data_IF_214500068152
#
_entry.id   IF_214500068152
#
_cell.length_a   1.000
_cell.length_b   1.000
_cell.length_c   1.000
_cell.angle_alpha   90.00
_cell.angle_beta   90.00
_cell.angle_gamma   90.00
#
_symmetry.space_group_name_H-M   'P 1'
#
loop_
_entity.id
_entity.type
_entity.pdbx_description
1 polymer ?
#
# COMPACT_ATOMS: atom_id res chain seq x y z
N UNK A 1 17.45 -5.54 -12.28
CA UNK A 1 16.99 -5.13 -14.21
C UNK A 1 17.50 -3.74 -13.92
N UNK A 2 18.16 -3.46 -15.25
CA UNK A 2 18.19 -1.93 -15.30
C UNK A 2 16.73 -1.11 -15.38
N UNK A 3 17.07 -0.38 -14.18
CA UNK A 3 15.81 0.51 -13.82
C UNK A 3 15.04 1.05 -15.02
N UNK A 4 13.28 0.69 -15.35
CA UNK A 4 12.66 1.07 -15.74
C UNK A 4 12.24 2.88 -14.83
N UNK A 5 12.84 3.73 -15.84
CA UNK A 5 13.39 4.93 -15.34
C UNK A 5 11.90 5.86 -15.21
N UNK A 6 10.41 4.93 -15.74
CA UNK A 6 9.60 5.31 -15.88
C UNK A 6 8.25 5.51 -14.46
N UNK A 7 7.77 6.22 -13.77
CA UNK A 7 6.59 6.34 -12.92
C UNK A 7 5.57 5.65 -13.95
N UNK A 8 4.94 4.69 -12.66
CA UNK A 8 3.18 4.51 -13.53
C UNK A 8 2.37 5.32 -12.54
N UNK A 9 0.99 5.74 -12.70
CA UNK A 9 0.03 6.39 -11.99
C UNK A 9 -0.85 6.21 -12.03
N UNK A 10 -1.96 5.50 -11.28
CA UNK A 10 -3.47 5.20 -11.53
C UNK A 10 -3.98 6.68 -10.94
N UNK A 11 -4.73 7.03 -11.70
CA UNK A 11 -6.20 8.29 -11.70
C UNK A 11 -7.70 7.45 -10.95
N UNK A 12 -7.92 7.05 -10.09
CA UNK A 12 -9.04 6.65 -9.90
C UNK A 12 -10.39 7.37 -10.54
N UNK A 13 -10.47 8.41 -10.22
CA UNK A 13 -11.16 9.06 -10.62
C UNK A 13 -11.63 9.85 -12.06
N UNK A 14 -10.52 9.26 -12.72
CA UNK A 14 -10.30 9.85 -13.96
C UNK A 14 -10.16 8.30 -15.30
N UNK A 15 -10.50 7.23 -14.45
CA UNK A 15 -10.26 6.12 -14.71
C UNK A 15 -9.32 5.42 -15.74
N UNK A 16 -8.18 6.06 -15.63
CA UNK A 16 -7.15 5.73 -16.45
C UNK A 16 -6.05 5.35 -15.72
N UNK A 17 -4.96 4.77 -16.06
CA UNK A 17 -2.92 4.61 -15.72
C UNK A 17 -2.02 5.41 -16.54
N UNK A 18 -1.48 5.72 -16.63
CA UNK A 18 -0.18 6.72 -17.11
C UNK A 18 1.04 6.04 -16.90
N UNK A 19 2.18 6.13 -18.12
CA UNK A 19 3.04 6.04 -17.72
C UNK A 19 4.12 7.44 -17.92
N UNK A 20 4.83 7.86 -16.84
CA UNK A 20 5.30 9.40 -16.62
C UNK A 20 6.95 9.04 -16.84
N UNK A 21 7.76 9.52 -17.78
CA UNK A 21 9.25 9.91 -17.48
C UNK A 21 9.66 10.37 -16.44
N UNK A 22 10.72 10.92 -16.37
CA UNK A 22 11.81 11.43 -15.03
C UNK A 22 10.76 12.96 -14.81
N UNK A 23 10.90 13.23 -15.76
CA UNK A 23 10.13 14.71 -15.61
C UNK A 23 8.77 14.86 -15.50
N UNK A 24 8.26 13.26 -14.87
CA UNK A 24 6.53 13.89 -14.59
C UNK A 24 5.67 14.00 -15.78
N UNK A 25 6.44 13.92 -17.24
CA UNK A 25 5.67 14.00 -18.77
C UNK A 25 5.19 13.04 -18.94
N UNK A 26 3.90 12.69 -19.21
CA UNK A 26 2.98 11.90 -19.63
C UNK A 26 3.42 10.65 -21.20
N UNK A 27 4.06 9.88 -20.87
CA UNK A 27 4.29 9.12 -22.49
C UNK A 27 3.41 8.00 -23.06
N UNK A 28 2.41 7.48 -21.85
CA UNK A 28 1.42 6.45 -22.57
C UNK A 28 0.21 6.11 -21.41
N UNK A 29 -0.59 6.14 -22.21
CA UNK A 29 -2.00 6.09 -21.49
C UNK A 29 -2.85 5.17 -21.48
N UNK A 30 -3.55 4.34 -20.80
CA UNK A 30 -4.63 3.49 -20.71
C UNK A 30 -6.11 4.20 -20.00
N UNK A 31 -7.03 4.31 -20.61
CA UNK A 31 -8.38 4.37 -19.89
C UNK A 31 -9.36 3.49 -19.94
N UNK A 32 -9.32 3.26 -18.60
CA UNK A 32 -10.48 1.64 -18.27
C UNK A 32 -12.07 2.29 -19.14
N UNK A 33 -12.68 1.32 -19.56
CA UNK A 33 -14.50 1.65 -19.56
C UNK A 33 -14.83 1.23 -18.12
N UNK A 34 -15.97 2.16 -18.41
CA UNK A 34 -17.34 2.08 -17.00
C UNK A 34 -17.20 0.32 -16.42
N UNK A 35 -17.51 -0.27 -17.63
CA UNK A 35 -17.44 -2.07 -17.30
C UNK A 35 -15.87 -2.37 -16.45
N UNK A 36 -15.07 -2.09 -17.02
CA UNK A 36 -14.07 -2.65 -16.32
C UNK A 36 -13.52 -2.01 -15.22
N UNK A 37 -14.08 -0.88 -14.66
CA UNK A 37 -14.30 -0.02 -13.54
C UNK A 37 -13.16 1.01 -13.43
N UNK A 38 -12.84 1.20 -11.88
CA UNK A 38 -11.91 2.31 -11.76
C UNK A 38 -10.61 1.73 -11.33
N UNK A 39 -9.03 2.25 -11.64
CA UNK A 39 -7.52 1.63 -11.36
C UNK A 39 -7.75 1.97 -9.76
N UNK A 40 -7.02 1.51 -9.04
CA UNK A 40 -6.48 1.65 -7.49
C UNK A 40 -5.25 1.60 -7.14
N UNK A 41 -4.56 0.36 -7.31
CA UNK A 41 -3.32 -0.09 -7.15
C UNK A 41 -2.73 -0.68 -8.11
N UNK A 42 -1.07 -1.01 -8.56
CA UNK A 42 -0.67 -1.40 -9.59
C UNK A 42 0.32 -2.21 -8.38
N UNK A 43 0.87 -3.66 -9.35
CA UNK A 43 2.60 -4.12 -8.85
C UNK A 43 2.77 -4.54 -10.65
N UNK A 44 4.04 -4.46 -10.97
CA UNK A 44 4.76 -4.85 -12.44
C UNK A 44 5.80 -5.82 -12.26
N UNK A 45 5.80 -7.02 -13.11
CA UNK A 45 6.33 -7.63 -13.10
C UNK A 45 7.11 -8.08 -14.68
N UNK A 46 8.16 -8.54 -14.65
CA UNK A 46 8.24 -9.25 -16.37
C UNK A 46 7.57 -8.61 -17.66
N UNK A 47 7.70 -7.11 -17.59
CA UNK A 47 7.43 -6.30 -18.72
C UNK A 47 5.51 -6.08 -18.21
N UNK A 48 5.17 -6.91 -17.47
CA UNK A 48 3.43 -6.43 -17.60
C UNK A 48 2.98 -5.39 -15.80
N UNK A 49 2.04 -4.70 -16.14
CA UNK A 49 1.41 -4.23 -15.07
C UNK A 49 0.33 -4.38 -15.29
N UNK A 50 -0.14 -5.13 -13.54
CA UNK A 50 -1.02 -5.67 -12.59
C UNK A 50 -2.22 -4.39 -12.49
N UNK A 51 -3.13 -4.47 -12.72
CA UNK A 51 -3.80 -3.37 -12.30
C UNK A 51 -5.25 -3.72 -11.69
N UNK A 52 -5.88 -3.35 -10.07
CA UNK A 52 -6.49 -3.79 -9.60
C UNK A 52 -8.19 -2.82 -9.94
N UNK A 53 -8.66 -3.32 -10.01
CA UNK A 53 -10.04 -2.37 -10.47
C UNK A 53 -10.90 -2.71 -9.61
N UNK A 54 -11.69 -1.36 -9.08
CA UNK A 54 -13.59 -1.21 -8.64
C UNK A 54 -13.92 -2.32 -8.87
N UNK A 55 -14.47 -3.04 -10.28
CA UNK A 55 -15.26 -3.89 -10.45
C UNK A 55 -14.99 -4.86 -10.16
N UNK A 56 -14.15 -5.34 -9.33
CA UNK A 56 -13.95 -7.01 -8.88
C UNK A 56 -13.08 -7.89 -9.40
N UNK A 57 -11.63 -6.81 -10.47
CA UNK A 57 -10.76 -7.63 -11.09
C UNK A 57 -9.54 -7.35 -11.42
N UNK A 58 -8.91 -7.90 -12.22
CA UNK A 58 -6.94 -7.50 -11.68
C UNK A 58 -6.88 -7.47 -13.36
N UNK A 59 -6.26 -6.19 -13.93
CA UNK A 59 -6.19 -6.35 -15.60
C UNK A 59 -5.00 -6.56 -15.63
N UNK A 60 -4.29 -6.71 -17.02
CA UNK A 60 -2.86 -6.83 -17.26
C UNK A 60 -2.95 -6.41 -18.48
N UNK A 61 -1.52 -5.14 -18.48
CA UNK A 61 -1.25 -4.35 -19.49
C UNK A 61 0.36 -4.82 -19.69
N UNK A 62 1.04 -4.58 -20.90
CA UNK A 62 1.73 -4.06 -21.35
C UNK A 62 2.36 -2.77 -20.57
N UNK A 63 4.06 -3.29 -19.89
CA UNK A 63 3.93 -2.54 -18.81
C UNK A 63 4.71 -1.56 -19.76
N UNK A 64 5.15 -1.27 -21.17
CA UNK A 64 5.40 -0.50 -21.58
C UNK A 64 5.42 0.75 -22.64
N UNK A 65 3.81 -0.14 -23.25
CA UNK A 65 3.04 0.76 -24.02
C UNK A 65 1.36 1.12 -23.44
N UNK A 66 1.03 0.15 -22.31
CA UNK A 66 -0.33 0.33 -21.42
C UNK A 66 -1.18 -0.06 -22.40
N UNK A 67 -0.37 -1.27 -23.53
CA UNK A 67 -1.74 -1.94 -24.13
C UNK A 67 -2.52 -2.82 -22.98
N UNK A 68 -3.71 -3.34 -23.06
CA UNK A 68 -4.88 -3.75 -22.16
C UNK A 68 -4.19 -5.31 -22.99
N UNK A 69 -3.79 -6.49 -22.13
CA UNK A 69 -3.90 -7.68 -22.15
C UNK A 69 -5.26 -8.25 -21.93
N UNK A 70 -5.41 -8.62 -20.73
CA UNK A 70 -6.40 -9.34 -20.25
C UNK A 70 -7.00 -8.85 -19.02
N UNK A 71 -8.06 -9.39 -18.44
CA UNK A 71 -8.57 -9.68 -17.05
C UNK A 71 -9.03 -10.50 -16.46
N UNK A 72 -8.60 -10.92 -14.91
CA UNK A 72 -8.98 -11.83 -13.93
C UNK A 72 -9.96 -11.37 -12.80
N UNK A 73 -11.09 -12.24 -12.76
CA UNK A 73 -12.33 -11.88 -11.83
C UNK A 73 -11.36 -12.00 -9.99
N UNK A 74 -11.63 -11.59 -9.22
CA UNK A 74 -10.82 -11.40 -7.96
C UNK A 74 -12.08 -11.16 -6.63
N UNK A 75 -11.70 -10.89 -5.75
CA UNK A 75 -13.09 -10.41 -4.86
C UNK A 75 -13.43 -8.78 -5.17
N UNK A 76 -14.33 -8.42 -4.39
CA UNK A 76 -14.92 -7.63 -4.17
C UNK A 76 -13.92 -6.17 -3.63
N UNK A 77 -14.14 -5.16 -4.56
CA UNK A 77 -13.35 -3.84 -4.17
C UNK A 77 -12.14 -4.01 -4.17
N UNK A 78 -10.82 -4.78 -5.20
CA UNK A 78 -9.38 -5.32 -4.71
C UNK A 78 -8.82 -3.97 -4.46
N UNK A 79 -7.60 -3.72 -3.46
CA UNK A 79 -7.35 -2.56 -2.45
C UNK A 79 -5.75 -3.67 -3.19
N UNK A 80 -4.76 -2.99 -2.62
CA UNK A 80 -3.53 -3.47 -2.54
C UNK A 80 -2.89 -4.79 -3.18
N UNK A 81 -1.39 -4.67 -4.26
CA UNK A 81 -1.33 -5.91 -4.99
C UNK A 81 0.04 -5.96 -5.03
N UNK A 82 0.98 -6.83 -4.66
CA UNK A 82 1.97 -7.25 -5.21
C UNK A 82 2.60 -8.67 -5.68
N UNK A 83 3.45 -8.52 -6.32
CA UNK A 83 4.26 -9.79 -6.74
C UNK A 83 5.05 -10.63 -5.93
N UNK A 84 5.35 -12.07 -5.14
CA UNK A 84 6.17 -12.33 -4.67
C UNK A 84 6.22 -13.77 -5.23
N UNK A 85 7.05 -14.64 -5.95
CA UNK A 85 7.66 -15.78 -6.33
C UNK A 85 6.63 -16.02 -7.44
N UNK A 86 6.62 -15.21 -8.50
CA UNK A 86 5.67 -15.71 -9.79
C UNK A 86 4.66 -15.63 -9.41
N UNK A 87 3.91 -15.01 -8.40
CA UNK A 87 2.03 -14.85 -7.90
C UNK A 87 1.95 -13.11 -7.71
N UNK A 88 0.55 -13.09 -7.97
CA UNK A 88 0.13 -11.78 -7.71
C UNK A 88 -0.87 -12.03 -6.30
N UNK A 89 -0.30 -11.30 -5.29
CA UNK A 89 -1.03 -11.38 -3.88
C UNK A 89 -1.69 -9.99 -3.91
N UNK A 90 -3.16 -10.22 -3.63
CA UNK A 90 -4.00 -9.41 -3.35
C UNK A 90 -5.02 -9.33 -2.35
N UNK A 91 -5.73 -8.05 -1.60
CA UNK A 91 -6.34 -8.09 -0.53
C UNK A 91 -7.30 -7.43 -1.37
N UNK A 92 -8.89 -7.93 -0.97
CA UNK A 92 -10.16 -7.70 -1.18
C UNK A 92 -10.86 -6.73 -0.29
N UNK A 93 -11.56 -6.22 -0.15
CA UNK A 93 -12.21 -5.51 1.02
C UNK A 93 -13.05 -5.28 0.76
N UNK A 94 -14.02 -5.53 -0.76
CA UNK A 94 -15.54 -4.80 -0.42
C UNK A 94 -16.15 -3.97 0.58
N UNK A 95 -15.42 -3.13 0.86
CA UNK A 95 -15.37 -1.32 1.52
C UNK A 95 -16.02 -1.97 3.10
N UNK A 96 -15.18 -2.69 3.02
CA UNK A 96 -15.89 -3.76 4.82
C UNK A 96 -16.84 -5.01 4.58
N UNK A 97 -17.00 -5.70 3.63
CA UNK A 97 -17.72 -7.07 3.50
C UNK A 97 -17.08 -7.91 2.87
N UNK A 98 -15.98 -7.26 2.40
CA UNK A 98 -14.58 -8.91 1.48
C UNK A 98 -13.73 -9.36 3.02
N UNK A 99 -13.04 -10.45 2.98
CA UNK A 99 -12.26 -11.07 3.70
C UNK A 99 -10.96 -11.94 2.93
N UNK A 100 -11.13 -11.71 1.39
CA UNK A 100 -10.62 -12.84 0.60
C UNK A 100 -8.98 -12.03 0.55
N UNK A 101 -7.85 -12.75 0.47
CA UNK A 101 -7.07 -12.93 -0.16
C UNK A 101 -6.81 -13.38 -1.79
N UNK A 102 -6.68 -13.01 -2.54
CA UNK A 102 -6.38 -13.79 -4.27
C UNK A 102 -5.35 -13.61 -4.40
N UNK A 103 -5.01 -14.92 -4.77
CA UNK A 103 -3.62 -15.46 -5.35
C UNK A 103 -3.84 -15.39 -7.11
N UNK A 104 -3.07 -15.13 -8.04
CA UNK A 104 -2.86 -15.29 -9.21
C UNK A 104 -1.82 -16.14 -9.66
N UNK A 105 -1.45 -17.19 -10.69
CA UNK A 105 -0.21 -16.91 -10.94
C UNK A 105 -0.06 -16.14 -12.36
N UNK A 106 1.13 -16.00 -12.52
CA UNK A 106 1.07 -14.42 -13.47
C UNK A 106 1.37 -15.06 -14.58
N UNK A 107 1.77 -16.45 -15.01
CA UNK A 107 2.36 -17.22 -16.20
C UNK A 107 0.99 -17.60 -16.73
N UNK A 108 0.13 -18.16 -16.16
CA UNK A 108 -1.46 -18.54 -16.61
C UNK A 108 -2.09 -17.23 -16.56
N UNK A 109 -1.94 -16.36 -15.78
CA UNK A 109 -3.26 -14.97 -15.71
C UNK A 109 -4.18 -15.52 -16.02
N UNK A 110 -5.27 -16.50 -15.40
CA UNK A 110 -6.17 -17.53 -15.52
C UNK A 110 -7.78 -17.03 -14.86
N UNK A 111 -6.97 -17.38 -13.68
CA UNK A 111 -8.12 -17.88 -12.46
C UNK A 111 -7.38 -17.26 -11.26
N UNK A 112 -8.15 -16.53 -10.16
CA UNK A 112 -7.53 -16.22 -8.77
C UNK A 112 -8.01 -17.55 -7.83
N UNK A 113 -7.29 -18.02 -7.09
CA UNK A 113 -7.26 -18.49 -5.30
C UNK A 113 -7.90 -17.44 -4.60
N UNK A 114 -8.75 -17.97 -3.78
CA UNK A 114 -8.92 -17.27 -2.76
C UNK A 114 -8.73 -17.92 -1.32
N UNK A 115 -8.00 -16.85 -0.46
CA UNK A 115 -8.08 -17.57 0.52
C UNK A 115 -8.36 -16.51 1.63
N UNK A 116 -9.37 -17.21 2.59
CA UNK A 116 -10.05 -16.03 3.62
C UNK A 116 -9.05 -15.58 5.18
N UNK A 117 -9.30 -14.60 5.15
CA UNK A 117 -8.30 -13.56 6.03
C UNK A 117 -9.76 -12.62 7.12
N UNK A 118 -8.95 -11.74 7.34
CA UNK A 118 -9.93 -10.99 8.38
C UNK A 118 -10.56 -9.88 7.66
N UNK A 119 -11.35 -9.61 8.30
CA UNK A 119 -12.12 -8.47 6.82
C UNK A 119 -11.81 -7.11 6.86
N UNK A 120 -12.00 -6.64 5.69
CA UNK A 120 -11.86 -5.27 5.09
C UNK A 120 -10.36 -5.01 5.25
N UNK A 121 -9.47 -6.18 4.56
CA UNK A 121 -7.92 -5.80 4.13
C UNK A 121 -7.93 -5.06 3.25
N UNK A 122 -6.79 -4.03 3.67
CA UNK A 122 -6.46 -2.56 2.70
C UNK A 122 -5.09 -2.87 1.75
N UNK A 123 -3.93 -2.87 2.75
CA UNK A 123 -2.55 -2.88 2.50
C UNK A 123 -2.04 -4.62 2.40
N UNK A 124 -1.03 -4.50 1.63
CA UNK A 124 -0.21 -6.04 1.57
C UNK A 124 1.15 -5.69 1.55
N UNK A 125 2.08 -5.75 2.05
CA UNK A 125 3.42 -5.84 1.43
C UNK A 125 4.21 -7.03 1.81
N UNK A 126 5.84 -7.22 1.16
CA UNK A 126 6.22 -8.34 1.14
C UNK A 126 7.84 -8.03 2.45
N UNK A 127 7.72 -9.00 3.25
CA UNK A 127 9.37 -9.07 3.85
C UNK A 127 9.92 -10.36 4.07
N UNK A 128 11.33 -10.70 4.00
CA UNK A 128 12.19 -11.91 4.02
C UNK A 128 10.95 -12.96 3.79
N UNK A 129 10.15 -12.91 2.62
CA UNK A 129 9.63 -13.83 2.04
C UNK A 129 8.25 -13.81 2.72
N UNK A 130 7.52 -13.40 3.50
CA UNK A 130 6.28 -13.39 4.66
C UNK A 130 5.83 -12.43 4.06
N UNK A 131 4.16 -12.43 3.94
CA UNK A 131 3.37 -11.55 3.26
C UNK A 131 2.87 -11.00 4.54
N UNK A 132 2.73 -9.61 5.04
CA UNK A 132 1.63 -8.95 5.55
C UNK A 132 0.77 -7.88 5.34
N UNK A 133 -0.38 -8.30 6.25
CA UNK A 133 -1.70 -7.26 5.38
C UNK A 133 -2.20 -6.78 6.72
N UNK A 134 -2.36 -4.88 5.98
CA UNK A 134 -3.01 -4.67 7.24
C UNK A 134 -4.75 -4.20 6.64
N UNK A 135 -5.31 -3.90 7.80
CA UNK A 135 -6.32 -3.42 7.45
C UNK A 135 -7.53 -3.31 8.38
N UNK A 136 -8.42 -2.86 7.75
CA UNK A 136 -10.06 -1.99 8.82
C UNK A 136 -10.14 -3.08 10.16
N UNK A 137 -10.19 -4.08 9.54
CA UNK A 137 -11.20 -5.37 10.72
C UNK A 137 -12.61 -5.69 10.57
N UNK A 138 -13.38 -4.52 10.11
CA UNK A 138 -14.58 -4.11 9.93
C UNK A 138 -14.86 -3.21 9.11
N UNK A 139 -16.21 -3.07 8.73
CA UNK A 139 -17.02 -2.44 7.96
C UNK A 139 -16.85 -0.84 9.28
N UNK A 140 -17.10 0.60 8.20
CA UNK A 140 -17.79 1.57 8.94
C UNK A 140 -19.15 1.70 10.00
N UNK A 141 -19.15 1.94 11.13
CA UNK A 141 -17.71 2.53 12.18
C UNK A 141 -16.71 1.62 12.81
N UNK A 142 -17.18 0.13 12.97
CA UNK A 142 -16.62 -0.49 13.73
C UNK A 142 -15.07 -1.04 13.18
N UNK A 143 -14.14 -0.56 13.59
CA UNK A 143 -13.07 -0.92 12.51
C UNK A 143 -12.50 -1.51 14.11
N UNK A 144 -11.59 -2.65 13.84
CA UNK A 144 -11.24 -3.17 14.43
C UNK A 144 -9.42 -3.61 13.69
N UNK A 145 -8.39 -2.19 13.33
CA UNK A 145 -7.39 -2.31 12.82
C UNK A 145 -6.61 -3.05 12.86
N UNK A 146 -6.31 -4.23 12.05
CA UNK A 146 -5.42 -5.22 12.13
C UNK A 146 -3.75 -5.32 11.44
N UNK A 147 -2.89 -5.84 11.82
CA UNK A 147 -1.83 -6.05 10.85
C UNK A 147 -1.62 -7.73 11.18
N UNK A 148 -1.10 -8.73 10.21
CA UNK A 148 -1.24 -10.02 10.10
C UNK A 148 -0.11 -10.14 9.58
N UNK A 149 0.32 -11.30 9.60
CA UNK A 149 1.72 -12.29 8.83
C UNK A 149 0.84 -13.59 8.16
N UNK A 150 0.58 -13.18 6.84
CA UNK A 150 0.30 -15.03 6.07
C UNK A 150 1.36 -15.31 5.96
N UNK A 151 0.61 -16.76 6.36
CA UNK A 151 1.54 -18.08 6.03
C UNK A 151 0.71 -18.53 4.75
N UNK A 152 2.01 -18.80 3.60
CA UNK A 152 2.06 -19.22 2.25
C UNK A 152 1.71 -20.73 2.02
N UNK A 153 2.10 -21.21 3.02
CA UNK A 153 2.38 -22.74 3.13
C UNK A 153 0.84 -23.32 3.75
N UNK A 154 0.59 -22.66 4.43
CA UNK A 154 -0.38 -23.38 5.67
C UNK A 154 -2.01 -22.85 5.15
N UNK A 155 -1.33 -21.79 4.32
CA UNK A 155 -2.80 -20.51 3.95
C UNK A 155 -3.73 -20.15 5.09
N UNK A 156 -2.76 -20.05 6.41
CA UNK A 156 -3.33 -18.75 7.53
C UNK A 156 -2.53 -17.63 7.62
N UNK A 157 -3.42 -17.04 8.72
CA UNK A 157 -3.33 -15.78 9.27
C UNK A 157 -2.76 -15.65 10.51
N UNK A 158 -1.45 -14.72 10.98
CA UNK A 158 -1.40 -14.33 12.76
C UNK A 158 -1.43 -12.88 12.78
N UNK A 159 -2.17 -13.08 13.29
CA UNK A 159 -2.33 -11.22 13.86
C UNK A 159 -1.12 -11.04 14.71
N UNK A 160 -0.03 -9.81 14.57
CA UNK A 160 0.73 -9.45 14.96
C UNK A 160 0.75 -7.57 15.76
N UNK A 161 -0.51 -7.02 15.71
CA UNK A 161 -1.01 -5.72 16.47
C UNK A 161 -1.92 -5.18 15.49
N UNK A 162 -2.22 -4.00 16.20
CA UNK A 162 -2.82 -2.82 15.40
C UNK A 162 -2.48 -2.21 14.70
N UNK A 163 -2.55 -1.95 13.53
CA UNK A 163 -1.72 -0.98 12.28
C UNK A 163 -2.56 -0.13 11.21
N UNK A 164 -2.55 1.27 11.06
CA UNK A 164 -3.55 1.69 10.45
C UNK A 164 -2.11 2.08 9.20
N UNK A 165 -0.93 2.15 9.41
CA UNK A 165 -0.14 2.14 8.31
C UNK A 165 1.20 1.23 8.75
N UNK A 166 1.67 0.37 7.39
CA UNK A 166 3.16 -0.17 7.19
C UNK A 166 3.50 0.10 5.77
N UNK A 167 5.21 0.42 6.25
CA UNK A 167 6.27 0.54 5.25
C UNK A 167 7.61 -1.04 5.72
N UNK A 168 7.94 -1.04 5.10
CA UNK A 168 9.30 -1.80 4.86
C UNK A 168 10.39 -1.39 4.33
N UNK A 169 11.27 -1.62 5.43
CA UNK A 169 12.88 -1.58 4.75
C UNK A 169 13.82 -2.93 5.64
N UNK A 170 14.57 -3.21 4.41
CA UNK A 170 15.68 -4.42 4.93
C UNK A 170 14.98 -5.51 5.82
N UNK A 171 13.92 -6.07 5.59
CA UNK A 171 13.27 -7.11 6.47
C UNK A 171 12.48 -6.47 7.55
N UNK A 172 12.31 -5.40 7.73
CA UNK A 172 11.82 -4.73 8.99
C UNK A 172 10.87 -4.21 8.58
N UNK A 173 9.32 -4.60 9.04
CA UNK A 173 8.23 -3.70 8.88
C UNK A 173 7.80 -2.92 10.15
N UNK A 174 7.66 -1.78 9.66
CA UNK A 174 7.31 -0.66 10.69
C UNK A 174 5.81 -0.28 10.12
N UNK A 175 5.34 0.11 11.50
CA UNK A 175 3.91 0.04 11.52
C UNK A 175 3.53 1.16 12.68
N UNK A 176 2.79 2.36 12.06
CA UNK A 176 1.95 2.64 13.24
C UNK A 176 0.80 2.70 13.13
N UNK A 177 0.28 2.46 14.52
CA UNK A 177 -1.61 2.41 14.84
C UNK A 177 -1.50 3.91 15.05
N UNK A 178 -2.83 4.89 14.43
CA UNK A 178 -3.11 5.80 14.53
C UNK A 178 -4.82 5.69 15.22
N UNK A 179 -4.88 6.16 16.34
CA UNK A 179 -6.04 6.44 16.87
C UNK A 179 -7.09 8.07 16.41
N UNK A 180 -8.03 8.05 15.76
CA UNK A 180 -8.37 9.59 15.31
C UNK A 180 -9.22 9.76 16.02
N UNK A 181 -9.40 11.40 16.42
CA UNK A 181 -10.70 11.67 16.65
C UNK A 181 -10.78 13.43 15.55
N UNK A 182 -12.00 13.09 14.87
CA UNK A 182 -12.04 13.42 13.84
C UNK A 182 -13.11 15.01 14.21
N UNK A 183 -13.29 15.10 15.55
CA UNK A 183 -14.31 16.01 15.63
C UNK A 183 -12.94 17.38 16.03
N UNK A 184 -11.68 16.83 16.85
CA UNK A 184 -10.74 17.68 17.34
C UNK A 184 -9.65 17.61 16.41
N UNK A 185 -10.06 16.66 14.93
CA UNK A 185 -8.59 16.57 14.18
C UNK A 185 -7.37 16.44 14.72
N UNK A 186 -7.10 15.43 15.52
CA UNK A 186 -6.08 14.95 16.28
C UNK A 186 -6.46 12.99 16.52
N UNK A 187 -5.02 12.67 16.62
CA UNK A 187 -4.36 11.65 16.67
C UNK A 187 -3.41 11.56 17.44
N UNK A 188 -3.85 9.72 18.20
CA UNK A 188 -2.73 9.53 19.08
C UNK A 188 -1.68 8.62 18.15
N UNK A 189 -0.48 8.21 18.43
CA UNK A 189 0.05 6.79 17.89
C UNK A 189 0.96 6.33 18.55
N UNK A 190 1.02 4.82 18.22
CA UNK A 190 1.64 3.67 18.70
C UNK A 190 2.11 3.08 17.58
N UNK A 191 3.41 3.41 17.61
CA UNK A 191 4.55 3.30 16.71
C UNK A 191 5.36 1.33 16.92
N UNK A 192 5.68 0.78 16.44
CA UNK A 192 6.36 -1.10 16.24
C UNK A 192 7.15 -1.19 15.26
N UNK A 193 7.67 -1.95 15.13
CA UNK A 193 8.52 -2.63 14.36
C UNK A 193 8.25 -4.14 13.97
N UNK A 194 8.16 -5.17 13.20
CA UNK A 194 8.41 -6.72 13.38
C UNK A 194 9.49 -6.63 12.74
N UNK A 195 10.84 -7.54 12.71
CA UNK A 195 11.65 -8.10 11.98
C UNK A 195 11.28 -9.42 11.36
N UNK A 196 10.86 -9.35 10.25
CA UNK A 196 10.57 -10.58 9.72
C UNK A 196 11.60 -11.44 9.87
N UNK A 197 12.81 -11.78 9.69
CA UNK A 197 13.90 -12.38 9.99
C UNK A 197 14.12 -13.08 11.09
N UNK A 198 14.08 -12.48 12.55
CA UNK A 198 13.72 -12.93 13.63
C UNK A 198 12.44 -13.44 14.03
N UNK A 199 11.89 -13.10 13.40
CA UNK A 199 10.24 -12.95 14.08
C UNK A 199 9.92 -12.55 15.33
N UNK A 200 11.04 -11.11 15.66
CA UNK A 200 10.55 -10.06 16.67
C UNK A 200 9.91 -9.18 16.55
N UNK A 201 9.06 -8.94 17.27
CA UNK A 201 8.27 -7.37 17.86
C UNK A 201 8.79 -6.32 19.08
N UNK A 202 9.09 -4.98 18.26
CA UNK A 202 10.08 -4.26 18.99
C UNK A 202 8.68 -3.23 19.26
N UNK A 203 8.60 -3.11 20.29
CA UNK A 203 7.50 -1.85 21.06
C UNK A 203 7.98 -0.57 20.81
N UNK A 204 9.41 -0.15 20.86
CA UNK A 204 9.84 1.06 20.91
C UNK A 204 9.54 2.06 20.06
N UNK A 205 9.05 2.91 19.73
CA UNK A 205 8.83 4.29 18.68
C UNK A 205 10.27 4.68 17.64
N UNK A 206 10.08 4.26 16.75
CA UNK A 206 11.07 4.05 15.70
C UNK A 206 11.33 5.88 15.32
N UNK A 207 10.99 6.31 15.48
CA UNK A 207 10.70 7.76 15.66
C UNK A 207 10.76 9.10 16.55
N UNK A 208 11.91 9.75 16.65
CA UNK A 208 11.83 10.81 17.54
C UNK A 208 10.90 12.03 16.79
N UNK A 209 9.76 12.37 17.23
CA UNK A 209 8.61 12.92 16.54
C UNK A 209 8.77 14.39 17.18
N UNK A 210 8.98 15.13 16.63
CA UNK A 210 8.73 16.92 17.17
C UNK A 210 7.47 17.27 17.59
N UNK A 211 7.44 17.90 18.67
CA UNK A 211 5.59 18.34 19.49
C UNK A 211 4.65 18.17 18.24
N UNK A 212 5.20 19.44 17.00
CA UNK A 212 4.22 19.41 16.58
C UNK A 212 2.97 18.27 15.75
N UNK A 213 4.04 17.08 15.27
CA UNK A 213 3.73 16.37 15.14
C UNK A 213 2.77 14.83 15.64
N UNK A 214 2.88 14.80 16.87
CA UNK A 214 2.65 13.99 17.85
C UNK A 214 0.98 13.76 17.89
N UNK A 215 0.51 14.68 17.38
CA UNK A 215 -1.20 14.49 17.01
C UNK A 215 -1.49 15.27 15.93
N UNK A 216 -0.59 15.16 14.89
CA UNK A 216 -1.09 15.24 13.58
C UNK A 216 -2.03 14.10 13.07
N UNK A 217 -3.13 14.13 12.24
CA UNK A 217 -3.40 13.00 11.44
C UNK A 217 -2.16 12.34 10.14
N UNK A 218 -2.00 11.03 10.45
CA UNK A 218 -0.90 10.89 9.93
C UNK A 218 -1.48 9.90 8.28
N UNK A 219 -1.36 10.20 7.33
CA UNK A 219 -2.16 9.34 6.01
C UNK A 219 -0.76 8.60 5.47
N UNK A 220 0.31 8.65 5.53
CA UNK A 220 1.28 8.40 5.00
C UNK A 220 2.49 7.71 5.64
N UNK A 221 3.39 6.76 5.22
CA UNK A 221 4.51 6.41 5.81
C UNK A 221 4.92 5.49 4.37
N UNK A 222 6.21 6.12 3.99
CA UNK A 222 6.71 5.60 3.43
C UNK A 222 8.70 5.82 3.72
N UNK A 223 9.42 4.01 3.04
CA UNK A 223 10.95 4.85 3.63
C UNK A 223 11.42 4.68 1.88
N UNK A 224 12.52 5.10 2.11
CA UNK A 224 13.70 5.46 0.75
C UNK A 224 14.19 3.83 1.04
N UNK A 225 13.91 3.34 -0.14
CA UNK A 225 14.95 1.78 -0.28
C UNK A 225 16.48 2.24 -0.04
N UNK A 226 17.07 2.78 -0.64
CA UNK A 226 18.20 3.73 -1.10
C UNK A 226 19.14 3.55 0.24
N UNK A 227 18.64 4.31 1.01
CA UNK A 227 18.80 4.92 2.51
C UNK A 227 18.25 4.79 3.80
N UNK A 228 17.21 4.03 3.68
CA UNK A 228 16.47 3.74 4.79
C UNK A 228 15.09 5.17 5.75
N UNK A 229 15.74 6.09 4.98
CA UNK A 229 15.27 7.37 5.12
C UNK A 229 13.40 7.05 5.25
N UNK A 230 12.82 7.75 6.87
CA UNK A 230 11.18 7.34 6.62
C UNK A 230 10.70 9.11 6.39
N UNK A 231 9.82 9.62 5.50
CA UNK A 231 9.03 9.91 5.59
C UNK A 231 7.46 9.66 5.63
N UNK A 232 6.44 10.70 6.49
CA UNK A 232 5.32 10.33 7.37
C UNK A 232 4.49 11.79 6.72
N UNK A 233 3.83 11.61 6.06
CA UNK A 233 2.71 12.52 5.24
C UNK A 233 1.38 12.36 6.50
N UNK A 234 0.99 13.81 6.52
CA UNK A 234 -0.13 14.08 7.54
C UNK A 234 -1.45 14.58 6.42
N UNK A 235 -2.61 15.05 7.11
CA UNK A 235 -3.74 15.37 6.40
C UNK A 235 -4.50 15.61 7.57
N UNK A 236 -4.99 16.89 6.93
CA UNK A 236 -6.26 17.52 7.82
C UNK A 236 -7.43 17.82 6.61
N UNK A 237 -7.66 16.64 5.82
CA UNK A 237 -8.09 16.96 4.50
C UNK A 237 -9.22 18.00 3.93
N UNK A 238 -8.20 19.11 4.49
CA UNK A 238 -8.79 20.49 3.50
C UNK A 238 -7.90 21.39 3.21
N UNK A 239 -6.51 21.18 3.69
CA UNK A 239 -5.65 21.85 3.28
C UNK A 239 -4.53 20.82 3.17
N UNK A 240 -3.55 21.36 2.05
CA UNK A 240 -2.20 20.48 1.60
C UNK A 240 -1.62 19.99 2.56
N UNK A 241 -0.93 19.05 3.09
CA UNK A 241 -0.45 17.94 3.69
C UNK A 241 0.89 18.23 3.91
N UNK A 242 1.74 17.66 4.84
CA UNK A 242 3.02 18.11 5.11
C UNK A 242 3.14 16.67 5.42
N UNK A 243 4.98 16.88 4.99
CA UNK A 243 5.65 15.58 4.93
C UNK A 243 6.86 15.64 6.03
N UNK A 244 7.23 14.96 6.89
CA UNK A 244 8.06 15.15 7.75
C UNK A 244 9.14 13.82 7.40
N UNK A 245 10.24 14.20 6.73
CA UNK A 245 11.28 13.38 6.83
C UNK A 245 12.20 12.88 8.05
N UNK A 246 12.95 11.97 8.28
CA UNK A 246 13.71 11.10 9.76
C UNK A 246 14.62 10.75 8.81
N UNK A 247 15.92 10.41 9.59
CA UNK A 247 17.13 9.64 9.23
C UNK A 247 16.27 8.17 9.71
N UNK A 248 16.30 7.07 9.23
CA UNK A 248 16.81 5.70 10.08
C UNK A 248 16.80 4.88 11.04
N UNK A 249 17.60 6.12 11.39
CA UNK A 249 17.65 6.17 12.96
C UNK A 249 16.32 6.78 13.72
N UNK A 250 15.49 7.37 12.97
CA UNK A 250 14.33 7.91 13.52
C UNK A 250 14.51 9.52 14.33
N UNK A 251 15.54 9.97 14.01
CA UNK A 251 16.20 11.34 13.88
C UNK A 251 15.46 12.77 13.12
N UNK A 252 14.70 13.20 13.48
CA UNK A 252 14.00 14.26 12.65
C UNK A 252 14.96 15.32 11.48
N UNK A 253 14.80 15.06 10.78
CA UNK A 253 15.48 16.08 9.57
C UNK A 253 14.93 17.55 9.48
N UNK A 254 13.82 17.49 8.68
CA UNK A 254 12.89 18.23 7.92
C UNK A 254 11.45 17.83 7.71
N UNK A 255 10.86 19.47 7.71
CA UNK A 255 9.27 19.22 7.13
C UNK A 255 9.02 19.93 6.12
N UNK A 256 8.53 20.12 5.09
CA UNK A 256 7.83 20.79 3.56
C UNK A 256 6.62 19.99 3.60
N UNK A 257 6.09 20.71 2.73
CA UNK A 257 4.31 20.80 2.33
C UNK A 257 4.23 19.99 1.02
N UNK A 258 3.61 19.13 1.00
CA UNK A 258 3.16 17.72 0.39
C UNK A 258 2.81 18.80 -1.25
N UNK A 259 2.70 19.81 -1.33
CA UNK A 259 2.03 20.53 -2.51
C UNK A 259 -0.09 19.95 -3.12
N UNK A 260 -0.74 19.04 -2.44
CA UNK A 260 -1.61 18.20 -2.09
C UNK A 260 -2.24 17.79 -1.10
N UNK A 261 -3.45 17.88 -0.96
CA UNK A 261 -4.11 17.38 0.12
C UNK A 261 -3.86 15.63 0.61
N UNK A 262 -3.96 15.37 1.50
CA UNK A 262 -3.68 13.74 1.87
C UNK A 262 -2.98 12.66 0.90
N UNK A 263 -1.91 13.10 1.14
CA UNK A 263 -0.34 12.65 0.11
C UNK A 263 -0.10 10.88 0.78
N UNK A 264 -0.55 10.67 -0.16
CA UNK A 264 -0.62 8.85 0.20
C UNK A 264 0.11 7.91 0.37
N UNK A 265 1.57 8.13 -0.58
CA UNK A 265 2.68 7.68 -1.09
C UNK A 265 3.94 8.22 -1.29
N UNK A 266 5.10 8.16 -1.49
CA UNK A 266 6.53 8.73 -1.86
C UNK A 266 6.96 7.90 -2.95
N UNK A 267 7.48 8.68 -3.66
CA UNK A 267 8.40 7.45 -5.06
C UNK A 267 9.33 7.75 -4.94
N UNK A 268 10.43 7.12 -4.77
CA UNK A 268 11.57 7.65 -4.99
C UNK A 268 12.68 7.14 -6.16
N UNK A 269 12.67 8.09 -6.52
CA UNK A 269 14.06 7.97 -8.36
C UNK A 269 15.29 8.26 -7.76
N UNK A 270 16.26 7.43 -8.46
CA UNK A 270 17.45 7.22 -8.48
C UNK A 270 18.36 8.21 -9.46
#
# INVERSE_FOLDING_TARGET
>A
GLGDVYKRQSMYGSKYVCKLNEACVEQARYSFTDEQGQPRYMAAEDGKLYVTLSSGNVARLDANTLTFEKMVAVGQNPEHIIEEDGKLYLVNSGFGYDNRLSIIDIKTFDTAEHVEIFQNPDRILEANDKIFIQGYGGPYPDYDYTVAIYDKENKTYKKIGPGTLMAEYNDVVYVIYSETDYNTNTSNHTLYSYNAKTNKKEETSFLQMPEELKTRIFYMLSINPENGDFYVGTTDYNTNGDIYRFKKDGTFIEKFESGGVSPRAAVFID
#
